data_IF_235091596913
#
_entry.id   IF_235091596913
#
_cell.length_a   1.000
_cell.length_b   1.000
_cell.length_c   1.000
_cell.angle_alpha   90.00
_cell.angle_beta   90.00
_cell.angle_gamma   90.00
#
_symmetry.space_group_name_H-M   'P 1'
#
loop_
_entity.id
_entity.type
_entity.pdbx_description
1 polymer ?
#
# COMPACT_ATOMS: atom_id res chain seq x y z
N UNK A 1 7.86 -5.36 5.36
CA UNK A 1 8.28 -4.61 3.84
C UNK A 1 7.20 -2.96 4.17
N UNK A 2 7.66 -2.13 4.33
CA UNK A 2 6.53 -1.05 3.94
C UNK A 2 5.46 -1.19 2.57
N UNK A 3 4.34 -0.77 3.28
CA UNK A 3 3.35 -0.45 2.11
C UNK A 3 3.25 0.31 0.69
N UNK A 4 3.88 1.05 1.35
CA UNK A 4 4.52 2.42 0.26
C UNK A 4 5.21 1.87 -0.71
N UNK A 5 6.40 1.52 -0.37
CA UNK A 5 7.30 0.49 -1.20
C UNK A 5 6.64 -0.45 -2.20
N UNK A 6 5.97 -1.54 -1.52
CA UNK A 6 5.03 -2.22 -2.39
C UNK A 6 4.49 -1.99 -3.31
N UNK A 7 3.58 -0.24 -3.06
CA UNK A 7 3.14 -0.02 -4.02
C UNK A 7 3.85 0.69 -5.35
N UNK A 8 4.49 1.60 -4.84
CA UNK A 8 5.84 1.74 -5.87
C UNK A 8 6.66 1.27 -6.62
N UNK A 9 6.92 -0.17 -6.14
CA UNK A 9 7.28 -0.94 -7.18
C UNK A 9 6.49 -1.94 -8.11
N UNK A 10 4.80 -1.95 -7.83
CA UNK A 10 4.00 -2.50 -8.53
C UNK A 10 3.10 -2.01 -9.54
N UNK A 11 2.69 -0.18 -8.96
CA UNK A 11 1.93 0.45 -9.66
C UNK A 11 1.06 0.60 -10.78
N UNK A 12 2.29 0.01 -11.70
CA UNK A 12 1.74 -0.14 -13.02
C UNK A 12 1.46 -1.22 -13.49
N UNK A 13 1.73 -2.22 -12.47
CA UNK A 13 1.40 -4.06 -13.12
C UNK A 13 -0.32 -4.38 -13.12
N UNK A 14 -0.65 -2.83 -12.86
CA UNK A 14 -2.95 -3.29 -12.82
C UNK A 14 -3.06 -4.16 -11.92
N UNK A 15 -2.50 -3.77 -10.60
CA UNK A 15 -3.12 -5.23 -9.54
C UNK A 15 -4.09 -4.09 -8.42
N UNK A 16 -3.81 -2.58 -8.52
CA UNK A 16 -4.38 -1.89 -7.65
C UNK A 16 -5.00 -1.06 -8.28
N UNK A 17 -6.47 -0.97 -7.65
CA UNK A 17 -7.22 -0.03 -8.09
C UNK A 17 -7.73 1.14 -7.40
N UNK A 18 -7.46 2.22 -8.37
CA UNK A 18 -8.08 3.20 -7.93
C UNK A 18 -9.36 3.42 -6.82
N UNK A 19 -8.99 4.27 -5.69
CA UNK A 19 -9.72 3.79 -4.62
C UNK A 19 -10.95 5.11 -5.00
N UNK A 20 -12.19 5.08 -4.18
CA UNK A 20 -13.10 6.01 -4.41
C UNK A 20 -12.30 7.91 -4.10
N UNK A 21 -12.70 8.85 -4.39
CA UNK A 21 -12.67 9.80 -3.84
C UNK A 21 -12.10 10.33 -2.56
N UNK A 22 -11.82 10.60 -1.62
CA UNK A 22 -11.56 11.13 -0.28
C UNK A 22 -12.86 11.92 -0.20
N UNK A 23 -13.51 11.46 0.92
CA UNK A 23 -14.70 12.83 1.43
C UNK A 23 -14.05 13.98 2.53
N UNK A 24 -12.72 13.52 2.78
CA UNK A 24 -12.12 14.85 3.34
C UNK A 24 -12.20 16.23 2.45
N UNK A 25 -12.97 16.83 3.08
CA UNK A 25 -12.77 18.45 1.79
C UNK A 25 -11.55 19.75 1.79
N UNK A 26 -10.81 19.38 0.72
CA UNK A 26 -9.78 19.76 0.18
C UNK A 26 -8.85 20.77 1.46
N UNK A 27 -9.56 21.98 1.98
CA UNK A 27 -9.34 22.53 3.06
C UNK A 27 -9.06 21.89 4.42
N UNK A 28 -9.11 21.13 4.69
CA UNK A 28 -9.13 19.81 5.74
C UNK A 28 -7.85 19.12 5.73
N UNK A 29 -7.67 19.23 4.42
CA UNK A 29 -6.39 17.90 4.20
C UNK A 29 -5.37 18.57 5.09
N UNK A 30 -4.61 17.44 6.09
CA UNK A 30 -3.04 17.97 6.14
C UNK A 30 -1.71 17.91 4.84
N UNK A 31 -1.54 19.32 4.57
CA UNK A 31 -0.79 19.64 3.26
C UNK A 31 0.66 18.99 3.51
N UNK A 32 1.11 18.71 4.43
CA UNK A 32 2.46 18.06 4.83
C UNK A 32 2.14 16.57 4.72
N UNK A 33 1.26 16.05 4.43
CA UNK A 33 1.26 14.44 4.68
C UNK A 33 0.65 14.46 2.82
N UNK A 34 0.97 13.53 2.37
CA UNK A 34 1.13 13.24 0.79
C UNK A 34 0.69 11.70 0.57
N UNK A 35 -0.55 10.96 0.44
CA UNK A 35 -0.91 9.28 -0.41
C UNK A 35 -0.41 9.59 -1.88
N UNK A 36 0.39 8.81 -2.46
CA UNK A 36 0.61 8.75 -3.60
C UNK A 36 0.12 7.83 -4.19
N UNK A 37 -0.55 6.51 -3.28
CA UNK A 37 -2.02 5.98 -3.84
C UNK A 37 -3.09 6.77 -4.54
N UNK A 38 -3.56 7.94 -3.38
CA UNK A 38 -4.84 8.79 -4.29
C UNK A 38 -4.11 9.98 -4.69
N UNK A 39 -3.00 10.11 -4.78
CA UNK A 39 -2.23 11.35 -5.49
C UNK A 39 -3.08 12.86 -5.03
N UNK A 40 -3.48 12.81 -3.23
CA UNK A 40 -3.94 14.05 -2.84
C UNK A 40 -2.79 13.92 -1.07
N UNK A 41 -3.29 15.65 -0.96
CA UNK A 41 -2.66 15.60 0.88
C UNK A 41 -3.62 15.19 1.92
N UNK A 42 -3.01 14.86 3.21
CA UNK A 42 -4.10 14.59 4.13
C UNK A 42 -3.76 13.68 4.98
N UNK A 43 -3.13 12.39 4.45
CA UNK A 43 -2.49 11.34 4.99
C UNK A 43 -1.07 10.45 4.24
N UNK A 44 -0.30 9.84 4.81
CA UNK A 44 0.83 9.37 4.10
C UNK A 44 0.40 7.80 3.66
N UNK A 45 1.33 7.89 2.19
CA UNK A 45 0.71 6.02 1.70
C UNK A 45 1.52 4.98 2.69
N UNK A 46 1.66 5.50 3.67
CA UNK A 46 2.12 4.35 4.42
C UNK A 46 1.61 3.89 5.55
N UNK A 47 0.55 5.24 5.88
CA UNK A 47 -1.09 4.85 6.27
C UNK A 47 -2.26 4.90 5.96
N UNK A 48 -2.15 4.51 4.52
CA UNK A 48 -3.52 4.64 3.21
C UNK A 48 -3.95 3.14 3.74
N UNK A 49 -5.45 2.86 4.63
CA UNK A 49 -5.59 1.66 4.91
C UNK A 49 -6.28 1.12 3.99
N UNK A 50 -6.73 1.64 2.75
CA UNK A 50 -7.44 0.83 1.30
C UNK A 50 -6.23 0.50 0.80
N UNK A 51 -4.67 0.89 0.43
CA UNK A 51 -3.77 0.49 0.01
C UNK A 51 -2.94 -0.55 0.75
N UNK A 52 -3.08 -0.76 2.62
CA UNK A 52 -3.02 -1.76 3.06
C UNK A 52 -3.85 -3.15 2.48
N UNK A 53 -5.07 -2.82 2.73
CA UNK A 53 -5.63 -3.44 2.06
C UNK A 53 -5.71 -4.55 1.06
N UNK A 54 -5.58 -3.54 -0.29
CA UNK A 54 -5.31 -3.72 -1.71
C UNK A 54 -3.86 -5.05 -1.57
N UNK A 55 -2.89 -4.70 -0.74
CA UNK A 55 -1.33 -4.93 -0.98
C UNK A 55 -2.04 -6.79 0.24
N UNK A 56 -2.92 -6.48 0.80
CA UNK A 56 -2.99 -8.08 1.44
C UNK A 56 -3.89 -8.85 0.63
N UNK A 57 -4.89 -8.48 -0.10
CA UNK A 57 -5.85 -9.02 -0.96
C UNK A 57 -4.86 -9.37 -1.98
N UNK A 58 -3.86 -8.55 -2.59
CA UNK A 58 -2.91 -9.36 -4.30
C UNK A 58 -1.89 -10.14 -3.00
N UNK A 59 -1.46 -10.03 -2.17
CA UNK A 59 -0.64 -11.22 -1.66
C UNK A 59 -1.37 -12.72 -1.29
N UNK A 60 -2.85 -12.38 -1.02
CA UNK A 60 -3.88 -13.71 -1.03
C UNK A 60 -4.00 -14.05 -1.78
N UNK A 61 -4.15 -12.80 -3.23
CA UNK A 61 -4.07 -13.92 -4.31
C UNK A 61 -3.19 -14.09 -5.00
N UNK A 62 -1.90 -14.30 -4.34
CA UNK A 62 -0.31 -15.10 -5.34
C UNK A 62 0.00 -13.68 -6.26
N UNK A 63 -0.62 -12.61 -6.61
CA UNK A 63 -0.13 -11.73 -7.15
C UNK A 63 1.10 -10.92 -6.68
N UNK A 64 1.10 -10.95 -5.44
CA UNK A 64 2.29 -10.01 -4.78
C UNK A 64 2.99 -11.42 -3.65
N UNK A 65 2.89 -12.90 -4.37
CA UNK A 65 3.17 -13.22 -3.06
C UNK A 65 4.78 -13.63 -2.65
N UNK A 66 5.66 -12.81 -3.76
CA UNK A 66 7.32 -12.05 -3.24
C UNK A 66 7.38 -11.26 -1.98
N UNK A 67 5.95 -11.12 -1.50
CA UNK A 67 5.79 -10.12 -0.09
C UNK A 67 5.36 -10.81 0.67
N UNK A 68 5.01 -12.10 0.66
CA UNK A 68 4.85 -13.29 1.55
C UNK A 68 5.54 -13.23 2.92
N UNK A 69 6.99 -13.21 2.41
CA UNK A 69 7.95 -13.38 3.31
C UNK A 69 8.67 -12.26 3.50
N UNK A 70 7.97 -11.72 4.96
CA UNK A 70 8.74 -10.90 6.21
C UNK A 70 9.24 -10.92 7.50
N UNK A 71 8.36 -12.47 7.80
CA UNK A 71 8.24 -13.46 9.19
C UNK A 71 9.01 -14.38 8.53
N UNK A 72 10.13 -14.54 9.09
CA UNK A 72 10.96 -16.11 9.76
C UNK A 72 12.69 -14.72 9.66
N UNK A 73 13.67 -15.72 10.90
CA UNK A 73 14.54 -15.99 10.82
C UNK A 73 14.38 -17.76 10.21
N UNK A 74 14.60 -18.18 9.38
CA UNK A 74 14.33 -19.44 8.87
C UNK A 74 15.70 -19.98 9.07
N UNK A 75 16.09 -20.91 10.43
CA UNK A 75 16.73 -21.70 10.95
C UNK A 75 16.33 -22.85 10.57
N UNK A 76 16.93 -22.85 8.92
CA UNK A 76 16.77 -24.28 8.45
C UNK A 76 18.31 -25.22 8.84
N UNK A 77 18.18 -26.10 9.59
CA UNK A 77 19.02 -27.23 10.46
C UNK A 77 18.52 -28.30 9.64
N UNK A 78 18.65 -28.54 8.76
CA UNK A 78 18.70 -30.27 8.73
C UNK A 78 19.54 -30.60 7.79
#
# INVERSE_FOLDING_TARGET
>A
MPIDVIYLQNRDRGIFIDPPKSSVPEHMKNRNRYCQFYRVHGHDTINCRNLYAQVMMAIHADKLRQYMKASEPSNRKT
#
